data_IF_656505464340
#
_entry.id   IF_656505464340
#
_cell.length_a   1.000
_cell.length_b   1.000
_cell.length_c   1.000
_cell.angle_alpha   90.00
_cell.angle_beta   90.00
_cell.angle_gamma   90.00
#
_symmetry.space_group_name_H-M   'P 1'
#
loop_
_entity.id
_entity.type
_entity.pdbx_description
1 polymer ?
#
# COMPACT_ATOMS: atom_id res chain seq x y z
N UNK A 1 -15.16 8.21 7.66
CA UNK A 1 -15.13 7.37 6.64
C UNK A 1 -13.47 6.65 7.60
N UNK A 2 -13.49 5.54 7.29
CA UNK A 2 -12.00 4.87 8.28
C UNK A 2 -10.82 5.46 7.81
N UNK A 3 -10.26 5.85 8.66
CA UNK A 3 -8.22 6.38 8.49
C UNK A 3 -7.97 5.61 8.18
N UNK A 4 -7.03 6.15 6.54
CA UNK A 4 -5.80 5.09 6.22
C UNK A 4 -4.73 5.10 7.50
N UNK A 5 -4.18 4.38 7.71
CA UNK A 5 -3.58 3.99 9.26
C UNK A 5 -2.28 2.90 8.43
N UNK A 6 -1.16 3.55 8.37
CA UNK A 6 -0.07 2.86 7.55
C UNK A 6 0.81 1.97 9.30
N UNK A 7 1.11 0.95 9.28
CA UNK A 7 1.76 0.14 10.41
C UNK A 7 2.86 -0.62 9.70
N UNK A 8 3.55 -0.91 10.44
CA UNK A 8 4.66 -2.02 10.21
C UNK A 8 3.86 -3.39 9.70
N UNK A 9 4.36 -3.49 8.68
CA UNK A 9 3.54 -5.37 8.32
C UNK A 9 3.92 -6.57 9.30
N UNK A 10 3.02 -6.73 9.71
CA UNK A 10 2.81 -8.28 11.02
C UNK A 10 2.00 -9.38 10.29
N UNK A 11 2.75 -10.62 10.97
CA UNK A 11 2.18 -12.15 10.39
C UNK A 11 0.64 -11.82 10.13
N UNK A 12 -0.59 -11.68 10.22
CA UNK A 12 -1.61 -11.50 10.21
C UNK A 12 -1.86 -10.55 9.02
N UNK A 13 -0.87 -9.89 8.57
CA UNK A 13 -1.45 -8.76 7.71
C UNK A 13 -0.97 -9.62 6.21
N UNK A 14 0.02 -10.81 6.13
CA UNK A 14 0.32 -11.68 5.08
C UNK A 14 -1.12 -12.26 4.79
N UNK A 15 -1.29 -12.97 5.55
CA UNK A 15 -2.84 -13.82 5.12
C UNK A 15 -3.40 -12.94 4.86
N UNK A 16 -3.86 -11.51 5.10
CA UNK A 16 -5.09 -10.72 4.39
C UNK A 16 -4.42 -10.07 3.68
N UNK A 17 -3.28 -10.31 3.20
CA UNK A 17 -2.79 -9.64 1.56
C UNK A 17 -2.72 -10.88 0.77
N UNK A 18 -2.41 -11.71 1.00
CA UNK A 18 -2.37 -13.08 0.48
C UNK A 18 -4.23 -13.67 -0.29
N UNK A 19 -5.00 -13.29 0.93
CA UNK A 19 -6.43 -13.48 0.40
C UNK A 19 -6.76 -12.63 -0.33
N UNK A 20 -7.03 -11.13 0.02
CA UNK A 20 -7.34 -10.07 -1.02
C UNK A 20 -6.36 -10.24 -2.03
N UNK A 21 -5.61 -10.67 -2.52
CA UNK A 21 -4.68 -10.84 -4.28
C UNK A 21 -5.47 -12.23 -4.88
N UNK A 22 -5.21 -13.03 -3.98
CA UNK A 22 -6.04 -13.88 -5.00
C UNK A 22 -7.56 -14.20 -5.49
N UNK A 23 -8.03 -13.29 -4.63
CA UNK A 23 -9.35 -12.07 -4.78
C UNK A 23 -9.48 -11.70 -6.33
N UNK A 24 -9.20 -10.19 -5.76
CA UNK A 24 -8.53 -9.24 -6.62
C UNK A 24 -7.90 -9.24 -7.98
N UNK A 25 -6.54 -9.51 -7.66
CA UNK A 25 -5.76 -9.13 -8.81
C UNK A 25 -4.32 -10.60 -8.87
N UNK A 26 -5.01 -11.86 -9.08
CA UNK A 26 -4.44 -12.76 -9.87
C UNK A 26 -3.38 -12.88 -10.65
N UNK A 27 -3.69 -12.46 -11.63
CA UNK A 27 -3.05 -12.06 -12.74
C UNK A 27 -1.73 -10.56 -12.25
N UNK A 28 -1.68 -10.24 -11.71
CA UNK A 28 -0.78 -8.59 -11.35
C UNK A 28 0.37 -9.51 -10.59
N UNK A 29 1.56 -10.16 -11.34
CA UNK A 29 2.80 -11.03 -11.04
C UNK A 29 3.37 -9.59 -10.23
N UNK A 30 3.74 -8.56 -10.31
CA UNK A 30 4.64 -7.61 -9.36
C UNK A 30 4.83 -7.30 -7.42
N UNK A 31 3.05 -8.00 -7.40
CA UNK A 31 2.30 -7.96 -6.24
C UNK A 31 2.05 -9.06 -5.35
N UNK A 32 3.12 -10.07 -5.74
CA UNK A 32 2.76 -11.53 -5.06
C UNK A 32 3.75 -11.30 -3.58
N UNK A 33 3.48 -12.23 -2.70
CA UNK A 33 4.23 -12.22 -1.34
C UNK A 33 5.56 -12.39 -1.19
N UNK A 34 6.26 -12.92 -2.23
CA UNK A 34 7.59 -12.20 -2.25
C UNK A 34 8.14 -10.90 -2.35
N UNK A 35 7.42 -9.98 -3.40
CA UNK A 35 7.93 -8.62 -3.22
C UNK A 35 7.27 -7.84 -2.03
N UNK A 36 6.13 -8.46 -1.36
CA UNK A 36 6.08 -8.06 -0.16
C UNK A 36 6.88 -8.11 0.80
N UNK A 37 7.81 -9.10 0.92
CA UNK A 37 9.25 -9.68 2.16
C UNK A 37 10.09 -9.04 1.70
N UNK A 38 10.57 -8.46 0.27
CA UNK A 38 11.95 -7.84 0.24
C UNK A 38 11.43 -6.37 0.12
N UNK A 39 10.05 -5.95 0.13
CA UNK A 39 9.87 -4.31 0.69
C UNK A 39 10.07 -4.25 1.88
N UNK A 40 9.73 -5.47 2.59
CA UNK A 40 9.31 -5.19 4.21
C UNK A 40 10.57 -5.66 4.84
N UNK A 41 12.02 -5.91 4.60
CA UNK A 41 12.88 -6.21 4.84
C UNK A 41 14.19 -4.85 4.09
N UNK A 42 13.88 -4.89 3.21
CA UNK A 42 15.08 -3.64 2.53
C UNK A 42 14.53 -2.44 2.55
N UNK A 43 13.00 -1.77 2.57
CA UNK A 43 12.66 -0.64 2.41
C UNK A 43 11.76 -0.01 4.06
N UNK A 44 12.07 -0.89 4.87
CA UNK A 44 11.40 -0.81 6.27
C UNK A 44 9.67 -0.50 5.74
N UNK A 45 8.55 -1.38 4.77
CA UNK A 45 7.60 -0.53 4.27
C UNK A 45 6.65 -1.24 5.38
N UNK A 46 5.71 -0.31 5.72
CA UNK A 46 4.24 0.04 6.21
C UNK A 46 3.28 -0.39 5.40
N UNK A 47 2.53 -1.21 5.56
CA UNK A 47 0.82 -1.42 5.55
C UNK A 47 -0.16 -0.64 5.82
N UNK A 48 -1.10 -0.62 5.48
CA UNK A 48 -2.49 -0.35 5.55
C UNK A 48 -3.52 -0.64 4.57
N UNK A 49 -4.44 -1.03 4.93
CA UNK A 49 -5.75 -1.32 4.41
C UNK A 49 -7.11 -0.41 4.37
N UNK A 50 -7.83 -0.70 3.46
CA UNK A 50 -8.87 0.43 3.46
C UNK A 50 -10.29 -0.93 3.34
N UNK A 51 -11.55 -0.13 2.29
CA UNK A 51 -12.55 -1.23 1.90
C UNK A 51 -11.94 -1.43 0.54
N UNK A 52 -11.35 -0.74 -0.23
CA UNK A 52 -11.50 -0.87 -1.52
C UNK A 52 -10.14 -1.17 -2.04
N UNK A 53 -9.24 -1.26 -0.84
CA UNK A 53 -7.36 -0.98 -1.66
C UNK A 53 -6.43 -1.62 -0.48
N UNK A 54 -5.54 -2.23 -0.51
CA UNK A 54 -3.80 -2.65 0.35
C UNK A 54 -3.02 -1.15 -0.58
N UNK A 55 -2.76 -0.61 0.78
CA UNK A 55 -1.70 0.24 0.59
C UNK A 55 -0.13 0.03 1.30
N UNK A 56 0.97 0.08 0.58
CA UNK A 56 2.77 -0.18 0.68
C UNK A 56 3.07 1.43 0.86
N UNK A 57 4.20 1.37 1.77
CA UNK A 57 4.61 2.90 2.39
C UNK A 57 5.55 2.43 2.65
N UNK A 58 6.63 2.84 1.67
CA UNK A 58 8.51 3.14 1.99
C UNK A 58 9.10 4.06 2.48
N UNK A 59 10.37 3.64 2.95
CA UNK A 59 10.73 5.10 3.84
C UNK A 59 12.52 4.79 3.19
N UNK A 60 12.95 5.37 1.72
CA UNK A 60 13.89 5.35 1.03
C UNK A 60 14.99 6.47 1.33
N UNK A 61 16.23 6.59 1.71
CA UNK A 61 17.23 8.03 1.91
C UNK A 61 16.11 9.11 2.65
N UNK A 62 15.06 9.08 3.79
CA UNK A 62 14.34 9.77 4.61
C UNK A 62 13.07 10.12 3.97
N UNK A 63 13.04 10.05 2.29
CA UNK A 63 11.78 9.98 1.12
C UNK A 63 10.51 9.16 1.28
N UNK A 64 9.30 9.91 1.88
CA UNK A 64 7.93 8.47 1.24
C UNK A 64 7.93 8.29 0.14
N UNK A 65 8.06 6.88 -0.29
CA UNK A 65 7.12 6.54 -1.47
C UNK A 65 5.66 5.38 -1.27
N UNK A 66 5.07 5.59 -1.83
CA UNK A 66 3.79 5.29 -1.85
C UNK A 66 4.19 3.92 -3.11
N UNK A 67 3.06 2.81 -3.38
CA UNK A 67 3.32 1.70 -3.97
C UNK A 67 1.63 2.35 -4.89
N UNK A 68 2.01 1.51 -5.90
CA UNK A 68 0.81 1.17 -6.92
C UNK A 68 0.03 0.40 -5.67
N UNK A 69 -1.47 1.40 -5.61
CA UNK A 69 -2.47 0.29 -4.45
C UNK A 69 -2.87 -0.75 -5.22
N UNK A 70 -3.40 -1.87 -4.17
CA UNK A 70 -3.82 -3.09 -4.86
C UNK A 70 -5.12 -2.85 -4.45
N UNK A 71 -5.72 -2.75 -5.94
CA UNK A 71 -7.25 -2.46 -6.31
C UNK A 71 -8.20 -3.41 -6.71
N UNK A 72 -9.27 -3.58 -6.82
CA UNK A 72 -10.15 -4.34 -7.34
C UNK A 72 -11.11 -4.16 -8.59
N UNK A 73 -11.18 -2.58 -8.62
CA UNK A 73 -11.74 -2.34 -10.33
C UNK A 73 -10.83 -0.58 -10.78
N UNK A 74 -11.06 -0.41 -11.74
CA UNK A 74 -11.20 0.76 -12.52
C UNK A 74 -11.61 2.05 -11.81
N UNK A 75 -12.55 2.10 -11.26
CA UNK A 75 -12.96 3.17 -10.28
C UNK A 75 -12.07 3.49 -8.73
N UNK A 76 -11.81 2.16 -8.28
CA UNK A 76 -10.69 2.32 -6.69
C UNK A 76 -9.81 2.92 -7.29
N UNK A 77 -9.22 3.09 -8.85
CA UNK A 77 -7.82 3.92 -8.17
C UNK A 77 -8.01 5.31 -8.20
N UNK A 78 -9.15 6.03 -8.59
CA UNK A 78 -9.29 7.42 -8.09
C UNK A 78 -9.71 7.59 -6.78
N UNK A 79 -10.73 7.07 -6.03
CA UNK A 79 -10.55 6.45 -4.76
C UNK A 79 -9.60 6.32 -4.03
N UNK A 80 -8.61 5.61 -4.44
CA UNK A 80 -7.20 5.11 -3.59
C UNK A 80 -6.23 6.37 -3.76
N UNK A 81 -6.25 7.15 -5.12
CA UNK A 81 -5.34 8.46 -5.03
C UNK A 81 -5.85 9.44 -4.01
N UNK A 82 -7.36 10.06 -3.67
CA UNK A 82 -8.38 10.50 -2.61
C UNK A 82 -6.95 10.23 -1.29
N UNK A 83 -7.40 8.70 -1.32
CA UNK A 83 -7.23 8.15 -0.13
C UNK A 83 -5.32 8.91 0.63
N UNK A 84 -4.88 8.61 -0.60
CA UNK A 84 -3.23 8.75 -0.33
C UNK A 84 -3.07 10.35 -0.18
N UNK A 85 -3.57 11.16 -0.94
CA UNK A 85 -3.75 12.44 -0.78
C UNK A 85 -4.01 13.13 0.38
N UNK A 86 -5.42 12.57 0.65
CA UNK A 86 -5.57 12.95 2.45
C UNK A 86 -4.59 12.53 3.24
N UNK A 87 -4.15 11.26 3.09
CA UNK A 87 -3.57 10.81 4.24
C UNK A 87 -1.60 11.37 4.42
N UNK A 88 -1.05 11.99 3.08
CA UNK A 88 -0.13 12.79 2.62
C UNK A 88 -0.33 14.70 3.24
N UNK A 89 -1.53 14.70 3.17
CA UNK A 89 -1.73 16.56 3.74
C UNK A 89 -1.99 16.21 4.78
N UNK A 90 -2.30 15.24 5.71
CA UNK A 90 -2.58 15.56 7.16
C UNK A 90 -1.51 14.98 7.67
N UNK A 91 -0.45 14.84 7.29
CA UNK A 91 0.97 13.92 7.57
C UNK A 91 1.70 15.11 7.34
N UNK A 92 1.78 16.23 6.57
CA UNK A 92 2.51 17.21 6.67
C UNK A 92 3.87 16.41 5.86
N UNK A 93 3.90 15.45 4.89
CA UNK A 93 4.70 14.67 3.79
C UNK A 93 5.28 15.47 2.71
N UNK A 94 6.62 15.80 3.08
CA UNK A 94 7.43 16.78 2.16
C UNK A 94 7.73 16.49 0.99
N UNK A 95 7.90 15.22 1.01
CA UNK A 95 8.25 14.13 0.16
C UNK A 95 7.24 13.11 -0.55
N UNK A 96 6.11 13.02 -1.44
CA UNK A 96 5.75 12.06 -1.73
C UNK A 96 5.91 11.53 -3.17
N UNK A 97 6.32 10.49 -3.52
CA UNK A 97 6.36 10.01 -4.57
C UNK A 97 5.60 8.61 -5.19
N UNK A 98 5.03 8.38 -5.98
CA UNK A 98 4.29 6.79 -7.07
C UNK A 98 5.02 6.04 -7.04
N UNK A 99 6.11 5.07 -6.11
CA UNK A 99 6.51 4.28 -6.70
C UNK A 99 6.20 3.33 -7.93
N UNK A 100 6.47 2.97 -9.19
CA UNK A 100 5.98 2.21 -10.50
C UNK A 100 6.20 0.60 -9.56
#
# INVERSE_FOLDING_TARGET
MPKLTFRPIHFDDIAKYEAYFAEHAPKNRWYNLQHLYIMRHRHHTEIAFSEHAIYLKSKIEGKHYFHKPIYDDVNSESICQDELDRYAKKHHLESFHLAV
#
